data_IF_579403107524
#
_entry.id   IF_579403107524
#
_cell.length_a   1.000
_cell.length_b   1.000
_cell.length_c   1.000
_cell.angle_alpha   90.00
_cell.angle_beta   90.00
_cell.angle_gamma   90.00
#
_symmetry.space_group_name_H-M   'P 1'
#
loop_
_entity.id
_entity.type
_entity.pdbx_description
1 polymer ?
#
# COMPACT_ATOMS: atom_id res chain seq x y z
N UNK A 1 12.99 -25.72 16.51
CA UNK A 1 12.20 -24.33 15.68
C UNK A 1 12.38 -22.76 15.96
N UNK A 2 12.70 -22.20 14.47
CA UNK A 2 13.77 -20.84 15.31
C UNK A 2 12.31 -20.16 13.71
N UNK A 3 11.63 -18.80 14.72
CA UNK A 3 11.09 -18.43 13.68
C UNK A 3 11.92 -17.12 13.43
N UNK A 4 12.75 -16.58 11.98
CA UNK A 4 13.20 -15.74 11.38
C UNK A 4 12.22 -14.56 12.60
N UNK A 5 13.42 -13.44 12.45
CA UNK A 5 13.45 -11.93 13.10
C UNK A 5 12.43 -11.08 11.87
N UNK A 6 12.08 -10.08 12.06
CA UNK A 6 10.84 -9.35 11.40
C UNK A 6 11.84 -8.48 10.44
N UNK A 7 12.97 -8.25 10.21
CA UNK A 7 14.12 -8.08 9.55
C UNK A 7 14.14 -9.06 8.42
N UNK A 8 14.73 -10.63 9.22
CA UNK A 8 15.17 -11.53 8.18
C UNK A 8 13.70 -11.83 7.10
N UNK A 9 12.67 -11.69 7.51
CA UNK A 9 11.38 -11.80 6.68
C UNK A 9 11.42 -11.02 5.51
N UNK A 10 11.37 -9.59 6.32
CA UNK A 10 11.43 -8.22 5.47
C UNK A 10 12.30 -8.29 4.04
N UNK A 11 13.66 -8.64 4.83
CA UNK A 11 14.60 -8.43 3.89
C UNK A 11 14.78 -9.77 2.70
N UNK A 12 14.12 -10.69 3.04
CA UNK A 12 13.81 -11.70 1.94
C UNK A 12 12.89 -11.64 1.07
N UNK A 13 11.77 -10.80 1.93
CA UNK A 13 10.60 -10.55 0.52
C UNK A 13 11.26 -9.78 -0.73
N UNK A 14 10.54 -10.89 -1.27
CA UNK A 14 10.70 -10.26 -3.28
C UNK A 14 9.81 -9.05 -3.42
N UNK A 15 10.30 -7.70 -3.09
CA UNK A 15 8.92 -6.66 -3.43
C UNK A 15 8.95 -6.55 -4.95
N UNK A 16 7.65 -6.24 -5.28
CA UNK A 16 7.05 -5.74 -6.62
C UNK A 16 7.31 -4.12 -6.39
N UNK A 17 7.16 -3.65 -7.98
CA UNK A 17 7.66 -1.94 -8.14
C UNK A 17 6.28 -1.45 -7.55
N UNK A 18 6.47 -0.59 -6.88
CA UNK A 18 5.26 0.19 -6.96
C UNK A 18 4.22 0.76 -7.74
N UNK A 19 4.51 0.93 -8.78
CA UNK A 19 3.92 1.00 -10.52
C UNK A 19 3.08 -0.26 -10.35
N UNK A 20 3.62 -1.46 -10.34
CA UNK A 20 2.05 -2.65 -10.18
C UNK A 20 1.30 -2.21 -9.58
N UNK A 21 1.74 -2.18 -8.38
CA UNK A 21 0.83 -2.09 -6.89
C UNK A 21 -0.26 -1.26 -7.47
N UNK A 22 0.21 0.38 -8.17
CA UNK A 22 -0.61 1.22 -8.26
C UNK A 22 -1.61 0.92 -9.34
N UNK A 23 -1.06 0.28 -10.43
CA UNK A 23 -1.93 -0.20 -11.40
C UNK A 23 -3.13 -1.54 -11.60
N UNK A 24 -2.44 -2.65 -9.87
CA UNK A 24 -3.72 -3.40 -9.58
C UNK A 24 -4.28 -2.47 -8.44
N UNK A 25 -4.60 -1.34 -8.11
CA UNK A 25 -5.15 -0.67 -7.52
C UNK A 25 -6.28 0.28 -8.19
N UNK A 26 -5.99 -0.06 -9.54
CA UNK A 26 -6.47 1.12 -10.82
C UNK A 26 -5.90 2.41 -10.81
N UNK A 27 -4.53 3.02 -10.35
CA UNK A 27 -4.41 4.26 -9.77
C UNK A 27 -3.22 4.58 -11.21
N UNK A 28 -3.82 5.28 -12.11
CA UNK A 28 -2.42 6.15 -13.24
C UNK A 28 -1.65 6.70 -12.80
N UNK A 29 -0.47 6.47 -13.88
CA UNK A 29 1.01 6.87 -13.43
C UNK A 29 0.59 8.26 -13.18
N UNK A 30 0.34 9.17 -13.58
CA UNK A 30 -0.16 10.40 -13.85
C UNK A 30 -0.01 10.90 -12.24
N UNK A 31 -1.29 10.30 -11.37
CA UNK A 31 -1.14 10.35 -9.67
C UNK A 31 0.18 10.19 -9.13
N UNK A 32 0.61 9.73 -9.69
CA UNK A 32 1.82 8.78 -8.76
C UNK A 32 3.39 9.43 -8.99
N UNK A 33 3.66 10.06 -7.60
CA UNK A 33 5.02 10.81 -7.52
C UNK A 33 5.60 9.74 -6.67
N UNK A 34 6.60 8.86 -7.89
CA UNK A 34 7.43 7.86 -7.13
C UNK A 34 8.83 8.72 -6.36
N UNK A 35 9.53 8.12 -5.10
CA UNK A 35 10.20 7.68 -4.40
C UNK A 35 11.07 6.43 -4.65
N UNK A 36 11.81 6.76 -5.23
CA UNK A 36 12.67 5.04 -5.16
C UNK A 36 11.03 4.25 -6.15
N UNK A 37 11.74 2.70 -6.21
CA UNK A 37 10.79 1.98 -6.76
C UNK A 37 9.85 1.53 -6.20
N UNK A 38 9.49 1.27 -4.70
CA UNK A 38 8.66 0.60 -3.76
C UNK A 38 7.91 1.62 -2.88
N UNK A 39 8.25 3.12 -3.20
CA UNK A 39 7.17 4.28 -2.23
C UNK A 39 6.89 5.15 -3.46
N UNK A 40 5.62 6.18 -3.01
CA UNK A 40 5.51 6.54 -4.38
C UNK A 40 4.24 7.66 -3.39
N UNK A 41 4.22 9.08 -3.47
CA UNK A 41 2.42 9.55 -2.65
C UNK A 41 1.57 9.78 -4.33
N UNK A 42 0.57 9.69 -4.13
CA UNK A 42 -0.57 9.77 -4.73
C UNK A 42 -1.09 10.92 -4.79
N UNK A 43 -1.61 11.52 -5.66
CA UNK A 43 -2.30 13.04 -5.92
C UNK A 43 -3.55 12.93 -5.32
N UNK A 44 -3.91 13.81 -4.67
CA UNK A 44 -5.41 13.94 -4.04
C UNK A 44 -6.49 14.07 -5.41
N UNK A 45 -5.79 14.78 -6.38
CA UNK A 45 -6.83 15.28 -7.29
C UNK A 45 -7.80 13.94 -7.97
N UNK A 46 -7.52 12.56 -8.20
CA UNK A 46 -7.83 11.54 -7.85
C UNK A 46 -9.34 11.47 -7.24
N UNK A 47 -9.28 11.60 -6.30
CA UNK A 47 -10.86 11.76 -4.99
C UNK A 47 -11.60 12.52 -5.79
N UNK A 48 -11.20 13.80 -6.31
CA UNK A 48 -12.33 14.63 -7.25
C UNK A 48 -12.63 13.99 -8.82
N UNK A 49 -11.69 13.23 -9.14
CA UNK A 49 -12.26 12.68 -10.49
C UNK A 49 -13.33 10.86 -10.59
N UNK A 50 -13.18 10.78 -9.43
CA UNK A 50 -13.97 9.17 -8.85
C UNK A 50 -15.36 9.26 -8.39
N UNK A 51 -16.67 8.60 -8.93
CA UNK A 51 -17.51 8.19 -8.76
C UNK A 51 -17.46 7.19 -8.25
N UNK A 52 -16.77 6.24 -7.98
CA UNK A 52 -16.73 4.87 -7.10
C UNK A 52 -17.34 5.34 -5.92
N UNK A 53 -18.14 4.09 -5.62
CA UNK A 53 -19.01 3.74 -4.43
C UNK A 53 -17.96 3.70 -3.25
N UNK A 54 -17.77 3.85 -2.28
CA UNK A 54 -16.69 3.42 -1.14
C UNK A 54 -17.12 2.18 -0.84
N UNK A 55 -15.48 2.00 -0.76
CA UNK A 55 -15.33 0.73 -0.32
C UNK A 55 -15.99 -0.31 0.99
N UNK A 56 -15.59 -1.19 1.67
CA UNK A 56 -15.83 -2.16 2.70
C UNK A 56 -14.84 -1.12 3.88
N UNK A 57 -15.69 -0.36 4.94
CA UNK A 57 -15.00 -0.14 5.97
C UNK A 57 -14.54 -1.35 6.88
N UNK A 58 -12.96 -1.63 7.09
CA UNK A 58 -13.28 -2.50 8.42
C UNK A 58 -12.33 -1.45 9.13
N UNK A 59 -12.98 -1.90 10.56
CA UNK A 59 -12.54 -0.80 11.71
C UNK A 59 -11.40 -2.27 12.81
N UNK A 60 -9.96 -2.37 12.45
CA UNK A 60 -9.82 -3.11 13.40
C UNK A 60 -9.18 -2.52 14.43
N UNK A 61 -9.45 -3.19 15.98
CA UNK A 61 -9.12 -2.86 17.08
C UNK A 61 -8.73 -4.01 18.39
N UNK A 62 -8.17 -3.66 19.19
CA UNK A 62 -7.63 -4.52 20.65
C UNK A 62 -8.28 -4.19 21.70
N UNK A 63 -8.28 -5.41 22.80
CA UNK A 63 -8.48 -5.16 24.23
C UNK A 63 -7.04 -4.22 24.62
N UNK A 64 -7.49 -4.05 25.80
CA UNK A 64 -6.24 -3.46 26.55
C UNK A 64 -4.81 -3.81 26.32
N UNK A 65 -4.20 -2.84 25.86
CA UNK A 65 -2.52 -3.94 25.34
C UNK A 65 -2.08 -4.33 27.38
N UNK A 66 -1.12 -4.92 27.13
CA UNK A 66 -0.73 -6.23 28.12
C UNK A 66 0.87 -5.67 27.87
#
# INVERSE_FOLDING_TARGET
MGFKTDIEIAQECVMSPITEIAAKAGIDDKYLEQYGKYKAKIDYNLLKETDKKDGKLILVTAINPT
#
